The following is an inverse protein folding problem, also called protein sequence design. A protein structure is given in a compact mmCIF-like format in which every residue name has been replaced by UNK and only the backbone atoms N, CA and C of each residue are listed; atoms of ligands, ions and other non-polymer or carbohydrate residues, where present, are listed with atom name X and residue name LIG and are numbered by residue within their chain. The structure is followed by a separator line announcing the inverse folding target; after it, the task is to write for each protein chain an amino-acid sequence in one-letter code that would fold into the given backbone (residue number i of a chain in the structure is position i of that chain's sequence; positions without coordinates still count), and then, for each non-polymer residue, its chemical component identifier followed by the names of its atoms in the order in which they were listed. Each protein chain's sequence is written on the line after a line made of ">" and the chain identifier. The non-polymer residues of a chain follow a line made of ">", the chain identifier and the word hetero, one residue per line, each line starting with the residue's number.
data_IF_747091629654
#
_entry.id   IF_747091629654
#
_cell.length_a   1.000
_cell.length_b   1.000
_cell.length_c   1.000
_cell.angle_alpha   90.00
_cell.angle_beta   90.00
_cell.angle_gamma   90.00
#
_symmetry.space_group_name_H-M   'P 1'
#
loop_
_entity.id
_entity.type
_entity.pdbx_description
1 polymer ?
#
# COMPACT_ATOMS: atom_id res chain seq x y z
N UNK A 1 12.05 9.67 -17.73
CA UNK A 1 12.92 9.17 -16.55
C UNK A 1 12.52 7.44 -16.41
N UNK A 2 10.88 6.65 -16.07
CA UNK A 2 10.72 5.89 -16.07
C UNK A 2 11.18 4.48 -16.62
N UNK A 3 11.63 4.46 -17.67
CA UNK A 3 11.73 3.43 -18.78
C UNK A 3 13.34 3.14 -18.92
N UNK A 4 14.04 3.84 -18.55
CA UNK A 4 15.73 3.49 -17.92
C UNK A 4 15.86 2.75 -17.17
N UNK A 5 14.77 2.74 -15.86
CA UNK A 5 15.06 2.04 -14.89
C UNK A 5 15.13 0.18 -14.73
N UNK A 6 13.85 0.43 -16.03
CA UNK A 6 13.03 -1.47 -16.33
C UNK A 6 14.15 -2.40 -16.58
N UNK A 7 15.45 -1.87 -17.26
CA UNK A 7 16.71 -2.25 -17.61
C UNK A 7 17.49 -3.38 -16.49
N UNK A 8 17.66 -2.46 -15.60
CA UNK A 8 19.21 -2.44 -14.71
C UNK A 8 18.78 -3.19 -13.46
N UNK A 9 17.44 -3.94 -12.96
CA UNK A 9 17.66 -4.27 -11.52
C UNK A 9 16.70 -5.40 -11.47
N UNK A 10 17.40 -6.36 -13.00
CA UNK A 10 16.25 -8.36 -12.60
C UNK A 10 16.46 -8.72 -11.55
N UNK A 11 17.72 -8.77 -11.02
CA UNK A 11 17.83 -9.85 -9.27
C UNK A 11 18.00 -9.20 -7.86
N UNK A 12 18.08 -8.31 -7.47
CA UNK A 12 18.00 -7.44 -6.77
C UNK A 12 16.46 -7.27 -6.09
N UNK A 13 15.69 -7.31 -7.33
CA UNK A 13 14.51 -6.62 -7.15
C UNK A 13 13.52 -7.52 -6.16
N UNK A 14 13.25 -8.77 -6.30
CA UNK A 14 13.06 -10.04 -5.41
C UNK A 14 13.15 -9.68 -3.67
N UNK A 15 14.64 -9.31 -3.94
CA UNK A 15 15.23 -8.90 -2.20
C UNK A 15 15.26 -8.21 -1.54
N UNK A 16 14.93 -6.76 -2.33
CA UNK A 16 14.09 -5.34 -1.83
C UNK A 16 12.82 -5.76 -1.83
N UNK A 17 12.02 -5.76 -2.63
CA UNK A 17 10.59 -5.91 -2.10
C UNK A 17 10.02 -7.07 -1.20
N UNK A 18 10.78 -8.29 -0.76
CA UNK A 18 10.69 -8.71 0.59
C UNK A 18 11.35 -8.14 1.58
N UNK A 19 12.00 -7.36 1.81
CA UNK A 19 12.96 -6.62 2.61
C UNK A 19 12.08 -5.66 3.35
N UNK A 20 11.30 -4.58 1.72
CA UNK A 20 10.71 -3.31 2.19
C UNK A 20 8.73 -3.85 2.41
N UNK A 21 8.73 -5.19 2.04
CA UNK A 21 7.45 -5.73 2.57
C UNK A 21 7.15 -5.76 4.53
N UNK A 22 8.32 -6.04 4.99
CA UNK A 22 7.93 -6.18 6.53
C UNK A 22 8.39 -4.38 6.98
N UNK A 23 9.05 -4.03 6.49
CA UNK A 23 9.19 -2.81 7.02
C UNK A 23 8.71 -1.39 6.33
N UNK A 24 7.01 -1.52 6.09
CA UNK A 24 6.97 -0.57 4.75
C UNK A 24 6.38 0.50 5.50
N UNK A 25 5.80 0.48 6.75
CA UNK A 25 5.20 0.90 7.39
C UNK A 25 6.26 1.80 8.63
N UNK A 26 6.86 1.12 9.51
CA UNK A 26 8.08 1.63 10.52
C UNK A 26 9.25 2.59 9.59
N UNK A 27 9.84 2.10 9.01
CA UNK A 27 10.80 2.87 8.36
C UNK A 27 10.03 4.00 7.20
N UNK A 28 9.04 3.98 7.10
CA UNK A 28 8.42 5.20 6.46
C UNK A 28 8.13 6.55 7.67
N UNK A 29 7.67 5.69 9.08
CA UNK A 29 7.50 6.76 9.58
C UNK A 29 8.71 7.23 10.15
N UNK A 30 9.76 6.76 10.70
CA UNK A 30 11.37 7.06 10.71
C UNK A 30 11.44 8.23 10.14
N UNK A 31 11.57 7.91 8.82
CA UNK A 31 12.56 8.80 7.70
C UNK A 31 11.34 10.13 7.60
N UNK A 32 10.28 10.16 7.63
CA UNK A 32 9.07 11.04 7.43
C UNK A 32 9.18 12.21 8.69
N UNK A 33 9.26 11.46 9.80
CA UNK A 33 9.73 11.92 11.34
C UNK A 33 10.89 12.54 11.01
N UNK A 34 12.52 11.77 10.77
CA UNK A 34 13.20 12.67 10.66
C UNK A 34 13.41 13.78 10.09
N UNK A 35 12.92 13.69 8.84
CA UNK A 35 12.84 14.88 7.71
C UNK A 35 12.08 16.25 8.13
N UNK A 36 10.51 15.39 9.14
CA UNK A 36 9.34 16.54 9.36
C UNK A 36 10.03 17.49 10.96
N UNK A 37 10.68 16.63 11.60
CA UNK A 37 11.09 16.72 12.89
C UNK A 37 11.40 18.62 12.97
N UNK A 38 12.67 18.68 12.10
CA UNK A 38 13.41 19.52 11.70
C UNK A 38 12.48 20.81 11.16
N UNK A 39 11.47 20.79 10.88
CA UNK A 39 10.88 21.85 9.88
C UNK A 39 9.36 22.12 10.62
N UNK A 40 8.81 21.44 11.49
CA UNK A 40 7.54 21.29 11.95
C UNK A 40 7.50 21.92 13.34
N UNK A 41 9.08 21.52 14.67
CA UNK A 41 9.47 21.63 15.68
C UNK A 41 9.33 23.26 15.45
N UNK A 42 8.46 23.88 16.94
CA UNK A 42 8.83 25.45 17.08
C UNK A 42 9.16 25.73 18.17
N UNK A 43 10.39 26.28 18.93
CA UNK A 43 10.15 26.73 20.58
C UNK A 43 9.09 28.49 20.55
N UNK A 44 8.92 27.67 21.80
CA UNK A 44 7.80 28.77 22.51
C UNK A 44 8.49 30.39 21.89
N UNK A 45 7.37 31.36 21.47
CA UNK A 45 8.24 32.68 21.06
C UNK A 45 8.81 32.59 19.47
N UNK A 46 9.43 31.80 18.92
CA UNK A 46 9.48 31.89 17.53
C UNK A 46 8.48 31.96 16.50
N UNK A 47 8.74 32.96 15.70
CA UNK A 47 7.75 33.34 14.57
C UNK A 47 7.39 31.91 13.79
N UNK A 48 5.80 31.19 14.08
CA UNK A 48 5.79 30.40 13.35
C UNK A 48 5.21 31.11 12.10
N UNK A 49 5.88 29.97 10.68
CA UNK A 49 5.52 30.24 9.40
C UNK A 49 4.14 29.94 9.49
N UNK A 50 3.34 30.29 8.20
CA UNK A 50 2.04 30.17 8.12
C UNK A 50 1.83 28.59 8.18
N UNK A 51 0.07 28.21 8.45
CA UNK A 51 -0.07 26.67 8.31
C UNK A 51 -0.35 26.26 7.23
N UNK A 52 -0.46 26.99 5.85
CA UNK A 52 -0.70 26.28 5.02
C UNK A 52 0.87 25.98 4.23
N UNK A 53 1.60 26.87 4.37
CA UNK A 53 3.30 26.23 3.68
C UNK A 53 3.82 24.88 4.81
N UNK A 54 3.51 24.92 6.44
CA UNK A 54 3.83 23.55 6.76
C UNK A 54 3.00 22.37 6.26
N UNK A 55 1.49 22.40 6.68
CA UNK A 55 1.03 21.59 6.39
C UNK A 55 0.70 20.97 4.33
N UNK A 56 1.31 21.97 3.77
CA UNK A 56 1.59 21.45 2.05
C UNK A 56 3.27 20.76 2.37
N UNK A 57 3.94 21.43 2.91
CA UNK A 57 5.40 20.66 3.24
C UNK A 57 5.03 19.33 3.98
N UNK A 58 4.65 19.10 4.77
CA UNK A 58 4.08 17.87 5.74
C UNK A 58 3.74 17.02 4.18
N UNK A 59 2.39 17.29 3.32
CA UNK A 59 1.96 16.86 2.39
C UNK A 59 2.51 16.07 1.15
N UNK A 60 3.84 16.93 1.36
CA UNK A 60 4.59 16.83 -0.02
C UNK A 60 5.98 15.58 0.52
N UNK A 61 6.31 15.53 1.37
CA UNK A 61 7.00 14.62 2.48
C UNK A 61 6.61 13.45 2.19
N UNK A 62 5.34 13.14 2.70
CA UNK A 62 4.26 12.09 2.86
C UNK A 62 4.29 11.60 1.08
N UNK A 63 3.75 12.45 0.42
CA UNK A 63 3.48 11.72 -0.69
C UNK A 63 4.66 11.39 -1.70
N UNK A 64 6.13 12.09 -1.76
CA UNK A 64 7.36 11.45 -2.26
C UNK A 64 7.81 10.35 -1.40
N UNK A 65 7.11 9.83 -0.58
CA UNK A 65 7.50 9.22 0.61
C UNK A 65 6.47 7.47 0.19
N UNK A 66 5.57 7.79 0.29
CA UNK A 66 4.60 6.87 -0.51
C UNK A 66 4.76 6.38 -2.13
N UNK A 67 5.20 7.39 -3.32
CA UNK A 67 4.87 7.42 -4.29
C UNK A 67 5.52 6.26 -5.03
N UNK A 68 7.29 6.01 -4.66
CA UNK A 68 8.01 5.08 -4.89
C UNK A 68 6.95 3.63 -5.28
N UNK A 69 6.55 3.07 -4.13
CA UNK A 69 5.89 2.34 -3.49
C UNK A 69 4.80 1.67 -4.51
N UNK A 70 3.61 3.08 -4.61
CA UNK A 70 2.65 3.12 -5.28
C UNK A 70 3.29 2.77 -7.52
N UNK A 71 4.08 3.02 -7.17
CA UNK A 71 4.69 3.41 -8.79
C UNK A 71 4.63 1.55 -9.35
N UNK A 72 5.41 0.85 -8.59
CA UNK A 72 5.75 -0.25 -8.16
C UNK A 72 4.37 -1.06 -8.40
N UNK A 73 3.64 -0.41 -7.55
CA UNK A 73 2.59 -1.40 -7.71
C UNK A 73 1.96 -1.64 -8.68
N UNK A 74 1.24 0.19 -9.19
CA UNK A 74 0.52 0.27 -10.62
C UNK A 74 1.42 -0.60 -11.84
N UNK A 75 2.94 -0.60 -12.08
CA UNK A 75 3.40 -1.13 -12.99
C UNK A 75 3.44 -2.62 -12.68
N UNK A 76 2.77 -3.48 -11.73
CA UNK A 76 2.66 -4.84 -11.68
C UNK A 76 1.24 -4.84 -11.86
N UNK A 77 0.71 -4.29 -11.83
CA UNK A 77 -0.52 -4.24 -11.86
C UNK A 77 -1.25 -4.23 -13.45
N UNK A 78 -0.63 -2.89 -14.18
CA UNK A 78 -0.49 -2.71 -15.39
C UNK A 78 0.24 -3.94 -15.95
N UNK A 79 1.28 -4.63 -16.03
CA UNK A 79 1.67 -5.89 -16.84
C UNK A 79 1.06 -6.95 -16.54
N UNK A 80 -0.13 -7.32 -15.42
CA UNK A 80 -0.45 -8.12 -15.38
C UNK A 80 -1.99 -7.84 -16.40
N UNK A 81 -2.38 -6.96 -16.48
CA UNK A 81 -3.23 -6.70 -17.42
C UNK A 81 -3.24 -6.95 -19.07
N UNK A 82 -1.69 -6.39 -19.20
CA UNK A 82 -1.34 -6.27 -20.31
C UNK A 82 -1.16 -7.43 -20.77
N UNK A 83 -1.25 -8.72 -19.99
CA UNK A 83 -0.79 -10.42 -20.39
C UNK A 83 -1.88 -10.82 -20.55
N UNK A 84 -3.08 -10.29 -20.19
CA UNK A 84 -4.19 -11.38 -20.45
C UNK A 84 -4.60 -10.92 -22.26
N UNK A 85 -5.40 -12.53 -22.41
CA UNK A 85 -5.62 -12.86 -24.00
C UNK A 85 -6.44 -11.82 -24.88
N UNK A 86 -7.43 -10.80 -23.93
CA UNK A 86 -7.76 -10.27 -24.75
C UNK A 86 -7.01 -8.79 -25.48
N UNK A 87 -5.76 -8.47 -24.79
CA UNK A 87 -4.86 -7.55 -25.14
C UNK A 87 -4.58 -8.05 -26.78
N UNK A 88 -3.85 -9.56 -26.13
CA UNK A 88 -2.94 -9.84 -27.09
C UNK A 88 -3.99 -10.08 -28.79
N UNK A 89 -4.86 -10.58 -28.35
CA UNK A 89 -6.12 -10.81 -29.27
C UNK A 89 -6.07 -8.91 -30.37
N UNK A 90 -6.42 -8.20 -29.49
CA UNK A 90 -6.51 -6.66 -29.94
C UNK A 90 -5.49 -6.00 -30.49
N UNK A 91 -4.22 -6.61 -30.26
CA UNK A 91 -3.40 -6.17 -30.38
C UNK A 91 -3.05 -6.65 -32.14
N UNK A 92 -2.63 -8.30 -32.28
CA UNK A 92 -2.93 -8.86 -33.37
C UNK A 92 -3.96 -8.27 -34.77
N UNK A 93 -5.07 -7.76 -34.19
CA UNK A 93 -6.29 -6.80 -34.96
C UNK A 93 -5.54 -5.77 -35.65
N UNK A 94 -4.28 -5.45 -35.18
CA UNK A 94 -3.59 -3.70 -35.41
C UNK A 94 -4.01 -2.73 -34.47
N UNK A 95 -4.68 -2.88 -33.30
CA UNK A 95 -4.62 -2.00 -32.82
C UNK A 95 -3.21 -0.97 -31.99
N UNK A 96 -3.22 0.17 -32.45
CA UNK A 96 -2.63 1.33 -31.52
C UNK A 96 -2.40 0.95 -30.29
N UNK A 97 -1.45 1.38 -29.79
CA UNK A 97 -1.04 0.79 -28.25
C UNK A 97 -1.36 2.29 -27.16
N UNK A 98 -1.75 3.42 -27.86
CA UNK A 98 -2.40 4.41 -27.03
C UNK A 98 -3.73 4.59 -27.33
N UNK A 99 -4.79 3.69 -28.07
CA UNK A 99 -6.00 3.58 -28.34
C UNK A 99 -6.06 2.81 -27.37
N UNK A 100 -5.48 1.29 -27.49
CA UNK A 100 -5.61 0.38 -26.62
C UNK A 100 -5.18 0.51 -25.01
N UNK A 101 -3.91 1.47 -24.64
CA UNK A 101 -4.18 1.92 -23.19
C UNK A 101 -5.57 2.41 -22.53
N UNK A 102 -5.80 3.77 -23.40
CA UNK A 102 -7.09 4.48 -22.78
C UNK A 102 -8.72 3.41 -23.17
N UNK A 103 -8.63 2.62 -24.12
CA UNK A 103 -9.75 1.84 -24.64
C UNK A 103 -9.83 0.62 -23.47
N UNK A 104 -9.25 0.44 -23.40
CA UNK A 104 -9.34 -1.49 -22.56
C UNK A 104 -8.66 -1.44 -21.52
N UNK A 105 -7.43 -0.94 -20.97
CA UNK A 105 -6.27 -1.03 -19.99
C UNK A 105 -7.16 0.28 -18.96
N UNK A 106 -7.61 1.65 -19.05
CA UNK A 106 -7.85 2.11 -17.75
C UNK A 106 -9.25 2.06 -17.71
N UNK A 107 -10.12 1.51 -17.67
CA UNK A 107 -11.52 1.21 -17.28
C UNK A 107 -11.38 -0.04 -16.38
N UNK A 108 -10.13 -0.90 -16.47
CA UNK A 108 -9.33 -1.81 -16.34
C UNK A 108 -8.85 -1.83 -14.79
N UNK A 109 -7.65 -0.39 -14.88
CA UNK A 109 -7.23 -0.19 -13.68
C UNK A 109 -8.06 0.85 -12.73
N UNK A 110 -8.77 1.32 -13.20
CA UNK A 110 -9.82 2.38 -12.38
C UNK A 110 -10.26 1.46 -11.08
N UNK A 111 -10.93 1.19 -11.12
CA UNK A 111 -11.53 0.41 -9.46
C UNK A 111 -10.57 -0.36 -8.98
N UNK A 112 -9.46 -0.75 -9.39
CA UNK A 112 -8.12 -0.74 -8.55
C UNK A 112 -7.43 0.29 -8.10
N UNK A 113 -7.52 1.68 -8.54
CA UNK A 113 -6.35 2.63 -8.32
C UNK A 113 -7.77 3.15 -6.76
N UNK A 114 -9.31 2.83 -6.89
CA UNK A 114 -10.43 3.04 -5.58
C UNK A 114 -9.62 2.59 -4.77
N UNK A 115 -9.52 1.37 -4.94
CA UNK A 115 -8.71 0.33 -3.74
C UNK A 115 -7.55 0.74 -2.98
N UNK A 116 -6.79 0.95 -4.17
CA UNK A 116 -5.39 1.67 -3.72
C UNK A 116 -5.63 3.04 -2.89
N UNK A 117 -6.34 3.75 -3.18
CA UNK A 117 -6.29 5.16 -3.13
C UNK A 117 -7.26 5.03 -1.59
N UNK A 118 -8.30 3.88 -0.94
CA UNK A 118 -8.49 3.59 -0.13
C UNK A 118 -7.85 3.29 0.89
N UNK A 119 -6.78 1.99 0.64
CA UNK A 119 -5.45 1.58 1.21
C UNK A 119 -4.80 2.50 1.79
N UNK A 120 -4.21 3.69 0.91
CA UNK A 120 -3.67 4.87 1.12
C UNK A 120 -3.82 5.54 2.00
N UNK A 121 -5.53 5.61 2.23
CA UNK A 121 -5.99 6.79 3.13
C UNK A 121 -5.86 6.11 4.90
N UNK A 122 -6.10 5.05 4.80
CA UNK A 122 -5.66 3.86 5.94
C UNK A 122 -4.29 3.81 6.57
N UNK A 123 -2.91 3.75 5.93
CA UNK A 123 -2.10 3.78 5.96
C UNK A 123 -1.94 5.54 6.59
N UNK A 124 -2.11 6.12 5.78
CA UNK A 124 -1.80 7.64 5.91
C UNK A 124 -2.58 8.05 7.48
N UNK A 125 -3.81 7.29 8.08
CA UNK A 125 -3.85 7.23 9.32
C UNK A 125 -3.36 6.86 10.30
N UNK A 126 -3.27 6.13 9.77
CA UNK A 126 -1.37 5.11 10.93
C UNK A 126 -0.56 5.50 10.70
N UNK A 127 0.10 6.10 9.85
CA UNK A 127 0.87 6.93 10.13
C UNK A 127 0.92 7.97 10.75
N UNK A 128 -0.20 8.99 10.77
CA UNK A 128 -0.60 10.08 11.53
C UNK A 128 -0.28 9.49 13.12
N UNK A 129 -1.15 8.13 13.48
CA UNK A 129 -0.74 7.69 14.82
C UNK A 129 0.50 7.68 15.29
N UNK A 130 1.29 7.15 14.34
CA UNK A 130 2.81 7.21 14.98
C UNK A 130 2.98 8.43 15.06
N UNK A 131 3.20 9.37 13.92
CA UNK A 131 3.13 10.81 15.07
C UNK A 131 2.50 11.72 15.72
N UNK A 132 1.64 11.25 15.82
CA UNK A 132 0.93 11.45 17.44
C UNK A 132 2.40 11.33 18.61
N UNK A 133 2.33 9.83 18.60
CA UNK A 133 3.14 9.47 20.08
C UNK A 133 4.36 9.77 19.78
N UNK A 134 5.21 10.11 18.29
CA UNK A 134 6.59 10.79 18.62
C UNK A 134 6.37 12.59 18.60
N UNK A 135 5.14 12.54 19.13
CA UNK A 135 5.41 14.49 19.71
C UNK A 135 5.47 15.12 18.47
N UNK A 136 5.22 14.99 17.02
CA UNK A 136 5.12 15.19 15.91
C UNK A 136 3.68 15.24 15.00
N UNK A 137 2.89 16.55 15.59
CA UNK A 137 1.67 16.80 15.45
C UNK A 137 1.49 17.92 14.02
N UNK A 138 0.65 17.22 13.57
CA UNK A 138 0.29 17.69 12.03
C UNK A 138 0.00 19.25 12.09
N UNK A 139 0.34 19.99 11.10
CA UNK A 139 0.65 21.70 11.12
C UNK A 139 1.76 22.19 12.26
N UNK A 140 2.62 21.44 12.97
CA UNK A 140 3.39 22.06 13.72
C UNK A 140 3.51 21.65 14.90
N UNK A 141 4.57 21.62 16.06
CA UNK A 141 5.08 21.31 17.43
C UNK A 141 5.01 22.57 17.92
N UNK A 142 4.46 22.83 18.89
CA UNK A 142 5.73 24.20 19.90
C UNK A 142 5.81 23.41 21.30
N UNK A 143 7.24 23.89 20.99
CA UNK A 143 7.53 23.39 23.02
C UNK A 143 8.19 24.36 23.50
N UNK A 144 7.50 24.08 25.05
CA UNK A 144 7.20 24.91 25.95
C UNK A 144 8.50 24.97 27.22
N UNK A 145 8.88 25.80 27.61
CA UNK A 145 10.18 25.47 28.64
C UNK A 145 9.56 24.63 29.61
N UNK A 146 10.06 23.47 29.46
CA UNK A 146 9.86 22.22 30.87
C UNK A 146 9.52 21.24 29.99
N UNK A 147 9.40 21.01 29.14
CA UNK A 147 9.14 19.54 28.02
C UNK A 147 7.89 19.29 28.12
N UNK A 148 6.89 20.90 27.89
CA UNK A 148 5.95 20.77 27.19
C UNK A 148 5.49 20.67 26.09
N UNK A 149 4.81 19.97 25.40
CA UNK A 149 4.31 20.02 24.21
C UNK A 149 2.95 20.80 23.73
N UNK A 150 2.74 21.05 22.74
CA UNK A 150 1.61 21.59 22.28
C UNK A 150 0.99 21.57 20.70
N UNK A 151 -0.06 21.44 19.91
CA UNK A 151 -0.42 20.65 18.96
C UNK A 151 -0.54 22.17 18.39
N UNK A 152 -0.42 22.82 17.02
CA UNK A 152 -1.11 23.59 16.91
C UNK A 152 -2.60 23.64 15.99
N UNK A 153 -2.67 22.36 15.72
CA UNK A 153 -4.11 22.37 15.05
C UNK A 153 -4.71 21.63 15.97
N UNK A 154 -4.19 21.08 16.97
CA UNK A 154 -5.13 20.31 18.06
C UNK A 154 -6.10 18.99 16.82
N UNK A 155 -5.42 17.83 16.15
CA UNK A 155 -5.59 17.08 15.29
C UNK A 155 -5.75 16.32 16.02
N UNK A 156 -7.02 15.25 15.94
CA UNK A 156 -7.05 13.64 16.37
C UNK A 156 -5.81 13.31 16.86
N UNK A 157 -4.69 12.69 15.85
CA UNK A 157 -3.56 11.78 16.27
C UNK A 157 -2.82 13.00 17.55
N UNK A 158 -2.87 14.35 17.00
CA UNK A 158 -2.37 14.82 18.06
C UNK A 158 -2.69 14.97 19.39
N UNK A 159 -3.75 15.08 19.66
CA UNK A 159 -4.74 14.86 20.96
C UNK A 159 -4.17 13.64 21.58
N UNK A 160 -4.01 12.43 20.73
CA UNK A 160 -3.19 11.31 21.49
C UNK A 160 -1.95 11.67 21.56
N UNK A 161 -1.14 11.87 21.55
CA UNK A 161 -0.11 11.82 21.60
C UNK A 161 0.23 13.08 22.64
N UNK A 162 -0.49 14.65 23.00
CA UNK A 162 -0.35 15.28 23.82
C UNK A 162 -1.27 14.25 25.35
N UNK A 163 -1.94 13.58 25.28
CA UNK A 163 -2.49 13.38 26.19
C UNK A 163 -2.03 12.00 26.66
N UNK A 164 -0.84 11.42 26.03
CA UNK A 164 -0.43 9.79 26.03
C UNK A 164 0.14 9.45 27.22
N UNK A 165 1.29 11.03 27.66
CA UNK A 165 2.04 10.63 28.86
C UNK A 165 0.75 10.73 30.35
N UNK A 166 -0.10 11.45 29.96
CA UNK A 166 -1.24 11.69 30.81
C UNK A 166 -2.10 10.09 31.09
N UNK A 167 -1.43 8.98 30.27
CA UNK A 167 -2.60 7.73 30.61
C UNK A 167 -2.41 7.26 32.04
N UNK A 168 -0.93 7.71 32.58
CA UNK A 168 -0.83 7.68 34.07
C UNK A 168 -1.25 7.63 34.94
N UNK A 169 -2.27 9.03 34.75
CA UNK A 169 -2.14 9.74 35.68
C UNK A 169 -3.82 10.18 35.71
N UNK A 170 -4.50 10.68 34.65
CA UNK A 170 -5.79 10.42 34.20
C UNK A 170 -6.04 9.49 32.46
N UNK A 171 -6.18 8.56 32.77
CA UNK A 171 -6.46 7.66 31.58
C UNK A 171 -7.64 8.23 31.11
N UNK A 172 -8.87 8.66 31.36
CA UNK A 172 -9.58 8.96 30.78
C UNK A 172 -10.00 9.50 29.58
N UNK A 173 -8.64 10.74 29.71
CA UNK A 173 -8.81 11.70 29.03
C UNK A 173 -8.63 11.66 27.67
N UNK A 174 -6.83 10.74 27.39
CA UNK A 174 -6.63 10.39 26.15
C UNK A 174 -7.84 9.34 25.53
N UNK A 175 -7.98 8.33 26.55
CA UNK A 175 -9.36 7.35 25.69
C UNK A 175 -10.20 7.48 24.95
N UNK A 176 -10.99 8.86 25.48
CA UNK A 176 -11.82 9.31 24.17
C UNK A 176 -10.88 9.46 22.42
N UNK A 177 -10.18 10.48 22.57
CA UNK A 177 -9.60 10.30 21.24
C UNK A 177 -9.20 8.81 20.69
N UNK A 178 -8.45 8.24 21.42
CA UNK A 178 -7.70 6.95 20.87
C UNK A 178 -9.06 5.95 20.22
N UNK A 179 -9.98 6.01 21.30
CA UNK A 179 -11.44 5.14 20.98
C UNK A 179 -11.93 5.69 19.41
N UNK A 180 -12.24 6.77 19.52
CA UNK A 180 -12.73 7.47 17.99
C UNK A 180 -11.57 7.13 17.01
N UNK A 181 -10.27 7.38 16.86
CA UNK A 181 -9.63 7.03 16.02
C UNK A 181 -9.27 6.03 15.57
N UNK A 182 -9.19 4.72 16.86
CA UNK A 182 -9.25 2.95 16.16
C UNK A 182 -10.65 2.85 15.74
N UNK A 183 -11.78 3.38 16.28
CA UNK A 183 -12.80 3.25 15.53
C UNK A 183 -12.65 3.30 14.11
N UNK A 184 -12.53 4.62 13.72
CA UNK A 184 -11.98 5.02 12.19
C UNK A 184 -11.49 4.43 11.26
N UNK A 185 -9.66 4.45 12.21
CA UNK A 185 -9.13 3.00 10.90
C UNK A 185 -9.71 1.76 11.10
N UNK A 186 -10.57 1.34 11.70
CA UNK A 186 -11.01 -0.44 12.13
C UNK A 186 -12.50 -0.42 10.83
N UNK A 187 -13.23 0.90 10.94
CA UNK A 187 -14.35 1.26 9.50
C UNK A 187 -13.73 1.32 8.52
N UNK A 188 -12.10 2.16 7.84
CA UNK A 188 -11.90 2.40 7.11
C UNK A 188 -11.19 1.13 6.42
N UNK A 189 -10.58 0.37 7.46
CA UNK A 189 -10.04 -0.75 6.69
C UNK A 189 -10.96 -2.20 6.86
N UNK A 190 -11.77 -2.33 7.13
CA UNK A 190 -13.53 -3.16 6.75
C UNK A 190 -13.98 -2.62 5.42
N UNK A 191 -14.34 -1.12 5.51
CA UNK A 191 -14.43 -0.59 3.99
C UNK A 191 -13.76 -1.60 2.92
N UNK A 192 -12.49 -0.77 3.14
CA UNK A 192 -11.15 -1.48 2.12
C UNK A 192 -11.44 -3.21 1.90
N UNK A 193 -11.54 -3.88 2.91
CA UNK A 193 -11.63 -4.84 2.71
C UNK A 193 -12.95 -5.58 1.97
N UNK A 194 -13.64 -4.20 2.58
CA UNK A 194 -15.33 -5.28 1.67
C UNK A 194 -15.30 -5.04 0.23
N UNK A 195 -14.84 -3.75 -0.30
CA UNK A 195 -14.79 -3.38 -1.65
C UNK A 195 -13.68 -4.19 -2.26
N UNK A 196 -12.44 -4.77 -1.93
CA UNK A 196 -12.06 -5.86 -2.11
C UNK A 196 -12.44 -6.54 -2.63
N UNK A 197 -13.40 -7.43 -2.23
CA UNK A 197 -13.92 -9.10 -1.92
C UNK A 197 -14.90 -8.45 -3.21
N UNK A 198 -15.68 -7.53 -3.18
CA UNK A 198 -16.88 -7.06 -4.41
C UNK A 198 -15.98 -6.93 -5.78
N UNK A 199 -14.88 -6.56 -5.59
CA UNK A 199 -14.34 -6.44 -6.49
C UNK A 199 -13.58 -8.33 -7.06
N UNK A 200 -12.94 -8.58 -6.28
CA UNK A 200 -12.91 -10.12 -6.67
C UNK A 200 -13.57 -10.96 -6.57
N UNK A 201 -15.09 -11.09 -6.49
CA UNK A 201 -16.21 -11.26 -6.75
C UNK A 201 -16.96 -11.49 -8.04
N UNK A 202 -16.74 -9.50 -8.55
CA UNK A 202 -17.03 -9.65 -10.04
C UNK A 202 -16.12 -10.36 -10.99
N UNK A 203 -14.86 -10.45 -10.72
CA UNK A 203 -13.73 -11.05 -11.50
C UNK A 203 -14.01 -12.31 -12.00
N UNK A 204 -14.22 -13.30 -10.48
CA UNK A 204 -15.06 -14.66 -10.51
C UNK A 204 -15.88 -15.16 -11.45
N UNK A 205 -16.83 -13.99 -11.45
CA UNK A 205 -17.68 -14.10 -12.40
C UNK A 205 -18.17 -14.12 -13.44
N UNK A 206 -16.65 -13.76 -14.48
CA UNK A 206 -16.57 -13.27 -15.27
C UNK A 206 -15.81 -14.53 -16.30
N UNK A 207 -15.41 -15.76 -15.86
CA UNK A 207 -14.33 -16.95 -15.96
C UNK A 207 -15.75 -17.68 -16.27
N UNK A 208 -16.75 -18.04 -16.78
CA UNK A 208 -17.02 -19.83 -17.11
C UNK A 208 -16.49 -20.53 -16.51
N UNK A 209 -17.21 -20.92 -15.65
CA UNK A 209 -17.01 -22.19 -14.98
C UNK A 209 -17.21 -23.28 -16.37
N UNK A 210 -16.48 -23.90 -16.75
CA UNK A 210 -16.70 -24.84 -17.70
C UNK A 210 -16.63 -25.90 -16.55
N UNK A 211 -18.25 -26.69 -17.25
CA UNK A 211 -18.34 -27.94 -16.06
C UNK A 211 -17.20 -29.02 -15.84
N UNK A 212 -16.52 -29.38 -14.97
CA UNK A 212 -15.95 -30.05 -14.78
C UNK A 212 -16.61 -31.31 -15.49
N UNK A 213 -16.16 -31.63 -16.44
CA UNK A 213 -15.82 -32.92 -16.89
C UNK A 213 -15.77 -33.70 -16.54
N UNK A 214 -16.44 -34.81 -15.69
CA UNK A 214 -15.33 -36.03 -14.90
C UNK A 214 -14.55 -36.83 -16.09
N UNK A 215 -13.48 -36.51 -16.18
CA UNK A 215 -12.89 -37.18 -16.17
C UNK A 215 -12.71 -38.69 -15.70
N UNK A 216 -13.56 -39.20 -16.24
CA UNK A 216 -13.69 -41.27 -16.01
C UNK A 216 -12.15 -41.30 -15.94
N UNK A 217 -11.43 -41.68 -14.77
CA UNK A 217 -10.46 -42.11 -15.47
C UNK A 217 -10.64 -43.65 -15.54
N UNK A 218 -10.56 -44.35 -16.65
CA UNK A 218 -10.58 -45.93 -17.03
C UNK A 218 -9.64 -46.42 -16.19
N UNK A 219 -9.59 -47.47 -15.30
CA UNK A 219 -8.79 -48.44 -14.76
C UNK A 219 -7.17 -48.36 -15.25
N UNK A 220 -6.83 -47.49 -14.61
CA UNK A 220 -5.24 -47.43 -15.00
C UNK A 220 -4.46 -48.47 -13.95
N UNK A 221 -5.38 -49.99 -13.50
CA UNK A 221 -4.85 -51.09 -13.44
C UNK A 221 -4.59 -52.49 -14.62
N UNK A 222 -3.91 -51.67 -15.82
CA UNK A 222 -3.58 -52.94 -16.38
C UNK A 222 -1.57 -52.86 -15.64
N UNK A 223 -1.19 -53.96 -16.32
CA UNK A 223 -0.41 -54.83 -15.29
C UNK A 223 0.92 -54.82 -16.05
N UNK A 224 1.88 -54.42 -15.52
CA UNK A 224 3.39 -54.39 -15.82
C UNK A 224 3.60 -55.93 -16.23
N UNK A 225 3.86 -56.04 -17.65
CA UNK A 225 4.49 -57.52 -17.92
C UNK A 225 5.87 -57.27 -17.34
N UNK A 226 6.25 -58.33 -16.33
CA UNK A 226 7.32 -59.02 -15.79
C UNK A 226 8.31 -59.16 -17.44
N UNK A 227 9.13 -58.39 -17.68
CA UNK A 227 10.37 -58.80 -18.15
C UNK A 227 11.26 -57.45 -19.06
N UNK A 228 12.32 -57.27 -19.02
CA UNK A 228 13.37 -57.49 -18.41
C UNK A 228 14.45 -56.47 -18.91
N UNK A 229 15.45 -55.92 -18.17
CA UNK A 229 16.93 -55.48 -18.51
C UNK A 229 17.34 -55.63 -19.41
N UNK A 230 17.39 -54.96 -20.62
CA UNK A 230 18.48 -54.73 -21.49
C UNK A 230 19.33 -53.64 -21.35
N UNK A 231 20.92 -53.41 -21.36
CA UNK A 231 21.35 -52.67 -21.19
C UNK A 231 22.11 -51.98 -22.67
N UNK A 232 22.18 -50.99 -23.01
CA UNK A 232 22.71 -50.78 -23.91
C UNK A 232 24.05 -50.25 -23.75
N UNK A 233 24.83 -51.07 -25.08
CA UNK A 233 26.36 -50.97 -24.96
C UNK A 233 26.41 -51.26 -26.62
N UNK A 234 26.84 -50.62 -27.17
CA UNK A 234 27.26 -50.54 -28.55
C UNK A 234 28.41 -49.77 -29.27
N UNK A 235 29.29 -50.13 -29.56
CA UNK A 235 30.91 -50.13 -30.40
C UNK A 235 30.97 -48.38 -30.18
#
# INVERSE_FOLDING_TARGET
>A
MGLFFAFYVRKSFKTLEALFDCFTVVPMTLIGYFILDTVLRFQHGDPVPSFFERASFEIIVLVILALPVLIFYFAKETKKILNEEFIEAATLLGGSKFHLAIKHIFPNIFPVLIIVMMQQFVQTLIIFSHFGILELFFGGTILFYGNEVESVSNEWSGLIGLYFRSLSVHPWIPMVPITFFILTIITAHIMLQRIQLAFEKRHMKQIPQEPIEQINTPNFAQQLPANSFTLYDDK
#
